data_IF_795149640420
#
_entry.id   IF_795149640420
#
_cell.length_a   1.000
_cell.length_b   1.000
_cell.length_c   1.000
_cell.angle_alpha   90.00
_cell.angle_beta   90.00
_cell.angle_gamma   90.00
#
_symmetry.space_group_name_H-M   'P 1'
#
loop_
_entity.id
_entity.type
_entity.pdbx_description
1 polymer ?
#
# COMPACT_ATOMS: atom_id res chain seq x y z
N UNK A 1 76.88 8.51 26.72
CA UNK A 1 76.35 9.98 27.08
C UNK A 1 75.07 10.29 25.88
N UNK A 2 74.21 10.46 26.27
CA UNK A 2 72.56 11.16 26.06
C UNK A 2 71.90 10.52 25.10
N UNK A 3 70.99 9.81 25.67
CA UNK A 3 69.81 10.53 26.10
C UNK A 3 68.59 11.27 25.15
N UNK A 4 67.47 10.27 25.25
CA UNK A 4 66.52 10.85 23.62
C UNK A 4 65.35 10.42 24.74
N UNK A 5 64.43 11.04 25.26
CA UNK A 5 63.14 11.01 25.41
C UNK A 5 62.23 11.32 24.51
N UNK A 6 61.55 10.29 24.03
CA UNK A 6 60.43 10.29 23.50
C UNK A 6 59.16 10.19 24.01
N UNK A 7 58.43 11.29 24.45
CA UNK A 7 57.44 11.46 24.95
C UNK A 7 55.61 10.83 24.37
N UNK A 8 55.54 9.99 24.25
CA UNK A 8 54.00 9.27 24.71
C UNK A 8 52.77 10.26 24.63
N UNK A 9 52.18 10.78 23.70
CA UNK A 9 51.04 11.39 23.49
C UNK A 9 49.88 10.17 23.56
N UNK A 10 49.56 10.23 24.79
CA UNK A 10 48.16 10.17 24.83
C UNK A 10 46.67 10.52 24.33
N UNK A 11 46.42 9.35 23.36
CA UNK A 11 45.00 10.26 22.33
C UNK A 11 44.51 10.02 23.81
N UNK A 12 43.48 10.81 23.96
CA UNK A 12 42.46 10.80 25.01
C UNK A 12 41.45 10.44 24.49
N UNK A 13 40.88 8.90 24.42
CA UNK A 13 39.42 8.83 23.89
C UNK A 13 38.37 8.91 24.80
N UNK A 14 37.71 10.18 24.19
CA UNK A 14 36.79 11.03 24.88
C UNK A 14 35.02 9.52 25.50
N UNK A 15 35.44 8.78 26.38
CA UNK A 15 34.50 7.57 26.54
C UNK A 15 33.14 8.27 27.20
N UNK A 16 32.28 8.09 26.33
CA UNK A 16 30.82 8.14 26.38
C UNK A 16 30.68 8.01 27.95
N UNK A 17 29.95 8.43 28.58
CA UNK A 17 29.23 7.78 29.87
C UNK A 17 28.35 6.96 29.75
N UNK A 18 28.56 5.67 30.31
CA UNK A 18 27.55 4.62 30.13
C UNK A 18 26.53 5.15 31.64
N UNK A 19 25.46 5.10 30.86
CA UNK A 19 24.52 5.73 31.62
C UNK A 19 23.70 4.06 32.57
N UNK A 20 24.25 3.84 33.82
CA UNK A 20 23.19 3.10 34.34
C UNK A 20 21.92 2.84 34.26
N UNK A 21 21.54 1.66 34.33
CA UNK A 21 20.07 1.12 34.14
C UNK A 21 18.87 2.11 34.32
N UNK A 22 18.75 2.62 35.39
CA UNK A 22 17.88 3.49 35.77
C UNK A 22 17.88 4.52 35.60
N UNK A 23 18.76 5.43 35.15
CA UNK A 23 19.11 6.90 33.85
C UNK A 23 18.40 6.62 32.62
N UNK A 24 19.06 4.98 32.09
CA UNK A 24 18.24 4.80 30.65
C UNK A 24 16.57 4.50 30.69
N UNK A 25 16.13 3.93 31.57
CA UNK A 25 14.24 4.16 31.81
C UNK A 25 14.03 5.55 31.63
N UNK A 26 14.51 5.99 32.85
CA UNK A 26 14.13 7.85 32.85
C UNK A 26 14.25 8.37 31.53
N UNK A 27 15.39 8.28 30.58
CA UNK A 27 15.42 8.85 29.48
C UNK A 27 14.69 8.32 28.36
N UNK A 28 14.23 6.81 28.56
CA UNK A 28 13.25 6.05 27.22
C UNK A 28 11.86 6.62 27.57
N UNK A 29 11.47 6.91 29.18
CA UNK A 29 10.28 7.31 29.40
C UNK A 29 10.57 8.80 29.13
N UNK A 30 10.91 9.50 29.32
CA UNK A 30 11.17 11.32 28.22
C UNK A 30 10.68 11.73 27.27
N UNK A 31 11.81 10.44 26.82
CA UNK A 31 11.64 10.36 25.02
C UNK A 31 10.68 9.88 24.53
N UNK A 32 9.42 8.98 24.98
CA UNK A 32 8.14 8.70 24.36
C UNK A 32 7.04 9.29 24.91
N UNK A 33 7.33 10.39 26.37
CA UNK A 33 6.32 11.53 26.51
C UNK A 33 6.92 12.81 25.41
N UNK A 34 8.01 12.99 25.17
CA UNK A 34 7.89 14.41 23.95
C UNK A 34 7.45 13.76 22.62
N UNK A 35 7.41 12.61 22.33
CA UNK A 35 6.86 11.92 21.08
C UNK A 35 5.73 11.80 20.91
N UNK A 36 5.10 11.78 21.87
CA UNK A 36 3.36 11.78 22.58
C UNK A 36 2.59 13.33 22.38
N UNK A 37 3.55 14.24 22.85
CA UNK A 37 3.40 15.59 22.89
C UNK A 37 3.71 16.11 21.54
N UNK A 38 4.46 15.61 20.87
CA UNK A 38 4.19 16.54 19.40
C UNK A 38 3.37 15.42 18.39
N UNK A 39 3.31 14.38 18.42
CA UNK A 39 1.99 13.89 18.21
C UNK A 39 0.04 14.70 18.32
N UNK A 40 0.14 14.82 19.70
CA UNK A 40 -1.09 16.35 20.05
C UNK A 40 -1.18 17.48 19.27
N UNK A 41 0.47 17.99 19.31
CA UNK A 41 0.67 19.39 19.21
C UNK A 41 0.68 19.62 17.68
N UNK A 42 1.00 18.26 16.96
CA UNK A 42 0.56 18.35 15.28
C UNK A 42 -0.34 18.14 15.04
N UNK A 43 -1.79 17.58 15.57
CA UNK A 43 -2.99 17.74 15.67
C UNK A 43 -4.01 18.73 15.84
N UNK A 44 -3.29 19.66 16.80
CA UNK A 44 -3.88 20.83 17.36
C UNK A 44 -3.75 22.07 16.31
N UNK A 45 -2.88 22.12 15.80
CA UNK A 45 -2.15 22.89 15.07
C UNK A 45 -3.24 22.98 13.44
N UNK A 46 -3.01 21.93 12.87
CA UNK A 46 -4.30 21.80 11.64
C UNK A 46 -5.81 21.87 12.23
N UNK A 47 -5.95 21.49 13.02
CA UNK A 47 -7.65 21.91 13.22
C UNK A 47 -7.79 23.16 13.63
N UNK A 48 -6.74 24.04 13.78
CA UNK A 48 -7.14 25.72 14.33
C UNK A 48 -7.02 26.78 12.89
N UNK A 49 -6.34 26.45 11.42
CA UNK A 49 -6.71 27.36 10.17
C UNK A 49 -7.28 27.38 9.63
N UNK A 50 -8.66 27.04 10.23
CA UNK A 50 -9.69 27.29 9.53
C UNK A 50 -10.25 28.30 9.88
N UNK A 51 -10.35 30.32 10.28
CA UNK A 51 -10.76 30.74 10.11
C UNK A 51 -10.13 32.41 9.44
N UNK A 52 -9.78 33.08 8.30
CA UNK A 52 -9.95 34.21 8.27
C UNK A 52 -10.28 34.62 6.49
N UNK A 53 -11.42 34.71 6.53
CA UNK A 53 -12.08 35.30 5.37
C UNK A 53 -10.84 36.50 4.16
N UNK A 54 -10.69 36.08 3.33
CA UNK A 54 -10.79 37.11 2.13
C UNK A 54 -10.51 36.84 0.88
N UNK A 55 -11.91 37.05 0.19
CA UNK A 55 -12.09 37.03 -0.87
C UNK A 55 -11.26 37.53 -1.82
N UNK A 56 -10.45 36.35 -2.66
CA UNK A 56 -9.98 36.53 -3.70
C UNK A 56 -10.59 35.68 -5.07
N UNK A 57 -11.39 36.25 -6.37
CA UNK A 57 -11.89 35.38 -7.31
C UNK A 57 -10.55 34.30 -7.73
N UNK A 58 -10.66 33.18 -7.31
CA UNK A 58 -9.77 31.67 -8.12
C UNK A 58 -10.59 31.52 -9.19
N UNK A 59 -10.65 31.76 -10.25
CA UNK A 59 -11.04 30.62 -11.47
C UNK A 59 -11.04 29.22 -10.47
N UNK A 60 -12.85 28.79 -11.03
CA UNK A 60 -13.26 27.60 -10.45
C UNK A 60 -12.45 26.59 -11.51
N UNK A 61 -11.31 25.94 -10.51
CA UNK A 61 -10.76 24.70 -10.81
C UNK A 61 -11.81 23.44 -10.36
N UNK A 62 -13.03 23.19 -11.88
CA UNK A 62 -14.25 21.98 -11.76
C UNK A 62 -13.06 21.42 -11.43
N UNK A 63 -12.93 20.49 -10.05
CA UNK A 63 -12.30 19.44 -9.67
C UNK A 63 -14.15 18.35 -10.16
N UNK A 64 -13.62 17.79 -11.08
CA UNK A 64 -14.53 16.40 -11.44
C UNK A 64 -14.41 16.20 -10.63
N UNK A 65 -15.80 15.72 -9.74
CA UNK A 65 -16.16 14.58 -8.68
C UNK A 65 -16.45 13.30 -9.40
N UNK A 66 -15.39 12.25 -8.74
CA UNK A 66 -14.98 11.30 -9.83
C UNK A 66 -16.73 10.82 -9.69
N UNK A 67 -17.20 10.57 -10.89
CA UNK A 67 -18.40 9.48 -11.66
C UNK A 67 -18.72 8.46 -10.49
N UNK A 68 -19.67 8.50 -9.20
CA UNK A 68 -20.09 7.63 -9.09
C UNK A 68 -20.68 6.51 -10.10
N UNK A 69 -20.19 4.93 -9.77
CA UNK A 69 -20.79 3.88 -10.49
C UNK A 69 -22.08 2.96 -9.84
N UNK A 70 -23.50 3.65 -10.05
CA UNK A 70 -24.52 3.77 -9.06
C UNK A 70 -25.25 2.01 -9.54
N UNK A 71 -24.48 1.41 -10.08
CA UNK A 71 -24.71 -0.16 -10.22
C UNK A 71 -24.17 -1.34 -9.87
N UNK A 72 -22.78 -0.95 -9.15
CA UNK A 72 -21.21 -1.48 -8.91
C UNK A 72 -22.16 -2.29 -8.41
N UNK A 73 -22.52 -2.74 -6.98
CA UNK A 73 -22.96 -3.16 -5.83
C UNK A 73 -23.99 -4.28 -6.06
N UNK A 74 -24.72 -4.48 -7.18
CA UNK A 74 -25.52 -5.46 -7.51
C UNK A 74 -25.26 -6.42 -8.60
N UNK A 75 -24.94 -7.72 -8.02
CA UNK A 75 -24.65 -8.85 -8.96
C UNK A 75 -25.08 -8.91 -10.56
N UNK A 76 -26.23 -8.01 -10.67
CA UNK A 76 -27.20 -8.80 -11.83
C UNK A 76 -26.80 -7.51 -12.99
N UNK A 77 -26.03 -6.57 -12.52
CA UNK A 77 -25.77 -4.98 -13.44
C UNK A 77 -24.10 -4.97 -13.13
N UNK A 78 -23.45 -5.61 -12.35
CA UNK A 78 -22.30 -5.88 -12.20
C UNK A 78 -21.55 -7.73 -12.41
N UNK A 79 -21.85 -8.31 -13.32
CA UNK A 79 -21.50 -9.64 -13.38
C UNK A 79 -19.65 -9.97 -13.10
N UNK A 80 -19.65 -10.76 -12.73
CA UNK A 80 -18.21 -11.34 -12.97
C UNK A 80 -17.89 -11.40 -14.48
N UNK A 81 -17.03 -10.53 -14.80
CA UNK A 81 -16.70 -11.26 -16.57
C UNK A 81 -14.73 -11.69 -15.85
N UNK A 82 -14.45 -12.31 -17.29
CA UNK A 82 -13.08 -12.38 -17.89
C UNK A 82 -12.67 -10.84 -18.48
N UNK A 83 -11.58 -11.16 -18.11
CA UNK A 83 -10.80 -9.14 -18.83
C UNK A 83 -11.00 -9.38 -20.31
N UNK A 84 -11.09 -8.16 -20.86
CA UNK A 84 -10.54 -7.86 -22.18
C UNK A 84 -9.90 -6.79 -22.40
N UNK A 85 -9.58 -6.08 -21.27
CA UNK A 85 -8.94 -4.85 -21.54
C UNK A 85 -7.22 -5.46 -21.75
N UNK A 86 -6.91 -5.39 -22.55
CA UNK A 86 -5.46 -5.28 -22.91
C UNK A 86 -4.49 -4.36 -22.21
N UNK A 87 -5.27 -3.12 -21.72
CA UNK A 87 -4.05 -2.14 -20.57
C UNK A 87 -4.30 -2.46 -19.36
N UNK A 88 -5.37 -2.99 -18.45
CA UNK A 88 -5.52 -3.70 -17.81
C UNK A 88 -4.27 -4.87 -17.42
N UNK A 89 -4.57 -5.54 -18.81
CA UNK A 89 -3.80 -6.92 -18.48
C UNK A 89 -1.96 -6.53 -18.72
N UNK A 90 -1.46 -5.71 -18.98
CA UNK A 90 -0.26 -5.34 -19.07
C UNK A 90 -0.03 -4.75 -17.96
N UNK A 91 -1.24 -3.89 -17.13
CA UNK A 91 -0.33 -3.50 -15.85
C UNK A 91 -0.92 -4.16 -14.53
N UNK A 92 -0.99 -5.73 -15.01
CA UNK A 92 -1.53 -6.61 -13.76
C UNK A 92 -0.36 -7.60 -13.83
N UNK A 93 0.40 -7.82 -15.26
CA UNK A 93 1.61 -8.35 -15.51
C UNK A 93 2.46 -7.80 -14.80
N UNK A 94 2.49 -6.25 -15.31
CA UNK A 94 4.33 -5.75 -14.99
C UNK A 94 3.48 -5.95 -13.13
N UNK A 95 2.72 -5.61 -12.23
CA UNK A 95 2.76 -5.34 -10.98
C UNK A 95 2.96 -6.98 -10.94
N UNK A 96 2.86 -8.21 -11.05
CA UNK A 96 3.40 -9.78 -10.76
C UNK A 96 4.58 -10.01 -11.05
N UNK A 97 4.80 -9.49 -12.32
CA UNK A 97 6.25 -9.15 -12.49
C UNK A 97 7.61 -8.36 -11.32
N UNK A 98 6.78 -7.41 -11.19
CA UNK A 98 7.47 -6.22 -10.45
C UNK A 98 7.47 -7.19 -8.83
N UNK A 99 6.30 -7.87 -8.03
CA UNK A 99 6.66 -8.34 -7.01
C UNK A 99 7.66 -9.77 -7.14
N UNK A 100 7.34 -10.43 -7.67
CA UNK A 100 8.65 -11.18 -7.86
C UNK A 100 9.89 -11.38 -7.86
N UNK A 101 10.39 -9.49 -8.35
CA UNK A 101 11.50 -8.88 -8.32
C UNK A 101 11.66 -8.61 -6.82
N UNK A 102 10.67 -8.45 -5.95
CA UNK A 102 10.70 -7.73 -4.58
C UNK A 102 11.04 -8.75 -3.34
N UNK A 103 9.89 -10.02 -3.65
CA UNK A 103 9.65 -11.19 -2.78
C UNK A 103 11.13 -12.51 -3.17
N UNK A 104 11.86 -12.28 -2.32
CA UNK A 104 13.29 -13.43 -2.51
C UNK A 104 12.59 -15.26 -2.38
N UNK A 105 11.03 -15.82 -2.05
CA UNK A 105 10.42 -16.75 -2.47
C UNK A 105 9.96 -17.18 -3.65
N UNK A 106 9.67 -15.92 -4.26
CA UNK A 106 8.82 -16.16 -5.65
C UNK A 106 9.70 -16.05 -6.65
N UNK A 107 9.93 -16.93 -8.01
CA UNK A 107 10.32 -16.70 -8.98
C UNK A 107 9.85 -16.35 -9.92
N UNK A 108 8.41 -16.83 -9.92
CA UNK A 108 7.85 -16.49 -10.81
C UNK A 108 6.19 -16.23 -10.92
N UNK A 109 4.97 -15.40 -11.39
CA UNK A 109 4.20 -15.75 -11.48
C UNK A 109 3.29 -16.12 -12.95
N UNK A 110 3.15 -17.41 -13.48
CA UNK A 110 2.19 -17.96 -14.55
C UNK A 110 0.70 -18.12 -14.47
N UNK A 111 0.31 -18.15 -15.58
CA UNK A 111 -1.15 -18.46 -15.75
C UNK A 111 -2.17 -17.69 -15.40
N UNK A 112 -1.91 -16.28 -15.25
CA UNK A 112 -2.50 -15.06 -14.52
C UNK A 112 -3.59 -14.56 -15.75
N UNK A 113 -4.90 -15.22 -15.27
CA UNK A 113 -6.22 -15.27 -15.51
C UNK A 113 -6.76 -14.03 -14.50
N UNK A 114 -7.69 -13.10 -15.48
CA UNK A 114 -8.08 -11.95 -14.73
C UNK A 114 -9.34 -12.11 -14.59
N UNK A 115 -9.91 -11.61 -13.19
CA UNK A 115 -11.64 -11.25 -13.36
C UNK A 115 -12.03 -10.65 -12.90
N UNK A 116 -12.77 -9.04 -13.52
CA UNK A 116 -13.02 -8.23 -13.05
C UNK A 116 -14.64 -7.95 -12.35
N UNK A 117 -14.83 -7.28 -11.73
CA UNK A 117 -16.22 -5.82 -11.40
C UNK A 117 -15.54 -4.89 -11.67
N UNK A 118 -16.44 -3.75 -12.00
CA UNK A 118 -16.95 -2.53 -11.52
C UNK A 118 -16.57 -2.20 -10.21
N UNK A 119 -15.74 -1.02 -10.29
CA UNK A 119 -15.61 -0.37 -8.24
C UNK A 119 -16.62 0.57 -8.69
N UNK A 120 -16.40 1.03 -7.56
CA UNK A 120 -17.07 2.74 -7.05
C UNK A 120 -17.14 3.72 -8.05
N UNK A 121 -16.16 3.65 -8.38
CA UNK A 121 -16.07 5.31 -9.83
C UNK A 121 -15.69 4.51 -11.03
N UNK A 122 -16.27 5.64 -11.57
CA UNK A 122 -16.26 4.83 -12.95
C UNK A 122 -15.09 4.55 -13.70
N UNK A 123 -14.08 4.49 -13.14
CA UNK A 123 -12.62 4.42 -13.79
C UNK A 123 -12.24 3.50 -12.85
N UNK A 124 -12.26 2.94 -12.03
CA UNK A 124 -11.97 1.46 -10.91
C UNK A 124 -12.85 0.46 -11.91
N UNK A 125 -11.70 -1.06 -10.76
CA UNK A 125 -12.10 -2.03 -11.17
C UNK A 125 -11.97 -2.73 -9.99
N UNK A 126 -12.53 -4.00 -9.33
CA UNK A 126 -12.40 -4.76 -8.74
C UNK A 126 -11.80 -6.28 -9.16
N UNK A 127 -10.37 -6.35 -9.10
CA UNK A 127 -9.62 -7.60 -9.50
C UNK A 127 -9.64 -8.73 -8.85
N UNK A 128 -9.83 -9.81 -9.77
CA UNK A 128 -9.62 -11.13 -9.00
C UNK A 128 -8.91 -11.88 -10.15
N UNK A 129 -7.63 -12.27 -9.20
CA UNK A 129 -6.41 -12.60 -10.05
C UNK A 129 -6.28 -14.22 -9.86
N UNK A 130 -6.62 -15.01 -10.53
CA UNK A 130 -5.57 -16.74 -10.21
C UNK A 130 -4.18 -16.53 -11.28
N UNK A 131 -3.15 -17.37 -10.62
CA UNK A 131 -2.25 -17.34 -11.07
C UNK A 131 -1.70 -18.91 -10.38
N UNK A 132 -0.52 -19.24 -11.47
CA UNK A 132 0.06 -20.56 -10.63
C UNK A 132 1.83 -19.21 -9.89
N UNK A 133 2.25 -19.63 -8.72
CA UNK A 133 3.26 -19.06 -8.43
C UNK A 133 4.20 -20.07 -8.09
N UNK A 134 5.07 -19.87 -9.07
CA UNK A 134 6.68 -20.52 -8.60
C UNK A 134 7.62 -20.16 -7.76
N UNK A 135 8.15 -21.43 -6.89
CA UNK A 135 8.57 -20.83 -5.60
C UNK A 135 9.93 -21.50 -5.99
N UNK A 136 11.03 -20.90 -5.53
CA UNK A 136 12.22 -21.39 -5.80
C UNK A 136 12.65 -22.41 -4.91
N UNK A 137 13.59 -23.20 -5.94
CA UNK A 137 13.51 -24.20 -5.66
C UNK A 137 12.77 -25.73 -5.35
N UNK A 138 11.12 -25.36 -5.35
CA UNK A 138 10.06 -26.10 -5.08
C UNK A 138 9.57 -26.31 -7.24
N UNK A 139 9.79 -27.63 -7.55
CA UNK A 139 9.41 -27.59 -8.35
C UNK A 139 7.77 -27.82 -9.16
N UNK A 140 6.75 -27.69 -8.05
CA UNK A 140 5.75 -27.51 -7.92
C UNK A 140 5.01 -26.35 -7.92
N UNK A 141 4.28 -25.82 -8.69
CA UNK A 141 3.49 -24.47 -8.77
C UNK A 141 2.60 -24.77 -7.85
N UNK A 142 2.45 -23.42 -7.20
CA UNK A 142 1.42 -23.03 -6.39
C UNK A 142 0.45 -22.57 -6.90
N UNK A 143 -1.49 -23.09 -6.80
CA UNK A 143 -1.72 -21.79 -7.93
C UNK A 143 -2.64 -20.74 -6.29
N UNK A 144 -2.68 -19.66 -6.65
CA UNK A 144 -3.04 -18.34 -5.88
C UNK A 144 -4.50 -17.95 -6.50
N UNK A 145 -4.98 -16.92 -5.83
CA UNK A 145 -6.21 -16.37 -5.96
C UNK A 145 -5.92 -15.16 -4.88
N UNK A 146 -5.53 -13.88 -5.74
CA UNK A 146 -5.55 -12.44 -5.57
C UNK A 146 -6.26 -11.51 -5.48
N UNK A 147 -7.17 -10.49 -4.81
CA UNK A 147 -7.96 -9.40 -4.96
C UNK A 147 -7.59 -8.00 -4.62
N UNK A 148 -7.31 -7.71 -5.59
CA UNK A 148 -6.70 -6.16 -6.29
C UNK A 148 -7.70 -5.22 -6.64
N UNK A 149 -6.97 -4.00 -5.83
CA UNK A 149 -8.31 -2.88 -7.17
C UNK A 149 -6.87 -1.93 -7.89
N UNK A 150 -7.72 -1.83 -9.14
CA UNK A 150 -7.34 -1.21 -10.03
C UNK A 150 -8.20 0.38 -9.75
N UNK A 151 -7.61 1.23 -10.56
CA UNK A 151 -7.90 2.27 -10.53
C UNK A 151 -7.42 3.63 -11.93
N UNK A 152 -7.96 3.84 -13.24
CA UNK A 152 -7.18 4.70 -14.26
C UNK A 152 -6.57 5.85 -13.15
N UNK A 153 -5.42 6.28 -13.78
CA UNK A 153 -4.85 7.56 -13.80
C UNK A 153 -5.30 8.61 -14.44
N UNK A 154 -5.02 9.98 -14.11
CA UNK A 154 -5.08 10.71 -15.49
C UNK A 154 -4.76 10.76 -16.69
N UNK A 155 -3.91 9.72 -17.00
CA UNK A 155 -3.33 9.39 -18.56
C UNK A 155 -3.67 8.25 -19.27
N UNK A 156 -5.20 7.39 -17.71
CA UNK A 156 -5.65 6.30 -18.94
C UNK A 156 -5.15 5.40 -18.47
N UNK A 157 -3.93 5.28 -17.30
CA UNK A 157 -3.31 4.08 -16.97
C UNK A 157 -3.72 3.66 -15.87
N UNK A 158 -4.20 1.83 -15.78
CA UNK A 158 -4.27 1.69 -14.84
C UNK A 158 -2.75 1.59 -13.45
N UNK A 159 -3.74 2.05 -12.00
CA UNK A 159 -2.47 2.11 -10.72
C UNK A 159 -3.08 0.79 -10.16
N UNK A 160 -2.15 -0.58 -10.02
CA UNK A 160 -2.68 -1.50 -9.39
C UNK A 160 -2.56 -1.53 -7.89
N UNK A 161 -3.21 -2.12 -7.31
CA UNK A 161 -3.34 -1.89 -5.54
C UNK A 161 -3.85 -3.12 -4.79
N UNK A 162 -2.69 -3.78 -3.95
CA UNK A 162 -2.84 -4.86 -3.30
C UNK A 162 -3.14 -4.33 -1.88
N UNK A 163 -2.85 -3.38 -0.94
CA UNK A 163 -3.10 -2.59 0.05
C UNK A 163 -3.72 -1.74 -0.59
N UNK A 164 -5.32 -1.58 0.33
CA UNK A 164 -6.31 -0.54 0.30
C UNK A 164 -5.92 -0.05 1.83
N UNK A 165 -5.93 1.19 1.52
CA UNK A 165 -5.85 2.25 2.63
C UNK A 165 -7.54 2.59 3.35
N UNK A 166 -8.55 2.60 2.24
CA UNK A 166 -9.74 3.74 2.16
C UNK A 166 -10.26 2.11 2.35
N UNK A 167 -10.64 2.81 3.71
CA UNK A 167 -12.38 1.60 4.79
C UNK A 167 -13.50 1.73 3.80
N UNK A 168 -13.76 2.71 2.76
CA UNK A 168 -15.15 2.76 1.83
C UNK A 168 -14.82 1.61 0.81
N UNK A 169 -13.67 1.49 0.50
CA UNK A 169 -13.19 0.52 -1.00
C UNK A 169 -13.26 -0.76 -0.40
N UNK A 170 -12.49 -1.16 0.86
CA UNK A 170 -12.65 -2.71 1.66
C UNK A 170 -13.89 -2.86 1.97
N UNK A 171 -15.17 -1.98 2.68
CA UNK A 171 -15.62 -2.58 2.58
C UNK A 171 -16.82 -3.13 1.75
N UNK A 172 -16.93 -2.45 0.60
CA UNK A 172 -17.10 -2.72 -1.35
C UNK A 172 -16.56 -3.72 -1.81
N UNK A 173 -15.10 -4.02 -1.33
CA UNK A 173 -14.62 -5.55 -2.10
C UNK A 173 -14.80 -6.63 -1.09
N UNK A 174 -14.95 -6.51 0.03
CA UNK A 174 -15.91 -7.30 1.16
C UNK A 174 -16.89 -7.77 0.53
N UNK A 175 -18.19 -6.85 0.42
CA UNK A 175 -19.79 -7.04 -0.07
C UNK A 175 -19.78 -7.61 -1.35
N UNK A 176 -18.75 -7.04 -2.33
CA UNK A 176 -19.09 -7.59 -3.56
C UNK A 176 -17.86 -9.51 -3.62
N UNK A 177 -17.05 -9.33 -2.81
CA UNK A 177 -16.38 -10.73 -2.64
C UNK A 177 -17.20 -11.44 -2.34
N UNK A 178 -18.25 -11.26 -1.55
CA UNK A 178 -19.73 -12.34 -0.50
C UNK A 178 -20.43 -12.85 -2.01
N UNK A 179 -20.45 -11.97 -2.95
CA UNK A 179 -21.78 -12.40 -4.01
C UNK A 179 -21.19 -13.97 -4.70
N UNK A 180 -22.20 -14.46 -5.05
CA UNK A 180 -22.22 -15.93 -5.66
C UNK A 180 -21.37 -16.44 -6.62
N UNK A 181 -21.19 -15.33 -7.81
CA UNK A 181 -20.35 -15.62 -8.78
C UNK A 181 -18.65 -15.58 -8.58
N UNK A 182 -18.58 -14.99 -7.50
CA UNK A 182 -17.12 -14.29 -6.77
C UNK A 182 -16.54 -15.93 -5.85
N UNK A 183 -17.74 -16.05 -5.47
CA UNK A 183 -17.78 -16.92 -4.51
C UNK A 183 -16.97 -18.99 -5.34
N UNK A 184 -17.85 -18.58 -6.58
CA UNK A 184 -17.37 -19.95 -6.54
C UNK A 184 -16.17 -19.84 -7.80
N UNK A 185 -15.75 -18.57 -8.03
CA UNK A 185 -14.65 -18.32 -8.65
C UNK A 185 -13.28 -18.79 -7.52
N UNK A 186 -13.95 -18.61 -6.21
CA UNK A 186 -12.61 -18.56 -4.96
C UNK A 186 -12.95 -20.47 -4.82
N UNK A 187 -13.77 -21.10 -5.29
CA UNK A 187 -14.01 -22.56 -4.69
C UNK A 187 -13.44 -23.66 -6.11
N UNK A 188 -12.93 -22.31 -7.26
CA UNK A 188 -12.17 -23.30 -8.04
C UNK A 188 -10.66 -23.31 -7.85
N UNK A 189 -9.93 -22.45 -6.62
CA UNK A 189 -8.71 -22.42 -6.49
C UNK A 189 -8.45 -23.13 -5.28
N UNK A 190 -9.63 -23.91 -4.16
CA UNK A 190 -9.03 -24.48 -3.35
C UNK A 190 -8.69 -25.97 -3.38
#
# INVERSE_FOLDING_TARGET
MIGGKGGNAMSEEKRMPVLTGRKKQIFYTGLVYLLVCFMTAGVTVFLTKEKKDEVKEVSAVVTEEPKVNTGYAAMETNPLLENRDEELADAVEAYYQELSGKEAYAEAYDGIAIYTKDGKAKDSRILYVRYNMKIRGIYTEVPGLETLYAVKDKDGKFDIQAEISDEQIQTIIEEVSAQTDVQELFAQVE
#
